data_IF_225168857272
#
_entry.id   IF_225168857272
#
_cell.length_a   1.000
_cell.length_b   1.000
_cell.length_c   1.000
_cell.angle_alpha   90.00
_cell.angle_beta   90.00
_cell.angle_gamma   90.00
#
_symmetry.space_group_name_H-M   'P 1'
#
loop_
_entity.id
_entity.type
_entity.pdbx_description
1 polymer ?
#
# COMPACT_ATOMS: atom_id res chain seq x y z
N UNK A 1 14.13 -6.87 -10.84
CA UNK A 1 15.16 -7.36 -11.91
C UNK A 1 16.43 -7.72 -12.29
N UNK A 2 17.46 -7.46 -10.93
CA UNK A 2 18.71 -7.91 -11.08
C UNK A 2 19.03 -9.79 -11.09
N UNK A 3 18.30 -9.93 -10.59
CA UNK A 3 18.23 -12.32 -10.64
C UNK A 3 17.79 -12.40 -12.08
N UNK A 4 17.33 -12.22 -12.85
CA UNK A 4 17.60 -12.22 -14.56
C UNK A 4 18.19 -12.34 -14.89
N UNK A 5 19.83 -11.38 -14.65
CA UNK A 5 20.41 -11.35 -15.51
C UNK A 5 21.89 -12.51 -15.54
N UNK A 6 21.41 -13.34 -14.10
CA UNK A 6 22.11 -14.72 -13.60
C UNK A 6 21.89 -15.86 -14.66
N UNK A 7 20.88 -15.74 -15.15
CA UNK A 7 19.56 -17.16 -16.06
C UNK A 7 19.61 -16.77 -17.13
N UNK A 8 19.54 -15.39 -17.53
CA UNK A 8 19.01 -14.65 -19.13
C UNK A 8 17.90 -14.07 -18.99
N UNK A 9 18.00 -12.54 -19.62
CA UNK A 9 16.99 -12.14 -19.32
C UNK A 9 15.45 -12.43 -19.81
N UNK A 10 15.46 -13.58 -20.64
CA UNK A 10 14.06 -13.96 -21.16
C UNK A 10 13.69 -15.47 -20.40
N UNK A 11 14.37 -15.68 -19.33
CA UNK A 11 14.51 -16.73 -18.67
C UNK A 11 13.36 -17.10 -17.74
N UNK A 12 12.24 -16.60 -17.52
CA UNK A 12 10.98 -15.92 -17.17
C UNK A 12 9.70 -15.81 -17.88
N UNK A 13 10.08 -16.64 -19.35
CA UNK A 13 9.14 -16.66 -20.72
C UNK A 13 8.98 -18.13 -21.23
N UNK A 14 7.97 -18.13 -20.95
CA UNK A 14 7.55 -19.56 -21.19
C UNK A 14 7.56 -20.36 -22.75
N UNK A 15 8.18 -18.94 -23.72
CA UNK A 15 8.04 -19.88 -25.10
C UNK A 15 9.61 -19.50 -25.66
N UNK A 16 10.43 -19.01 -24.68
CA UNK A 16 11.62 -19.30 -25.10
C UNK A 16 12.58 -20.54 -24.74
N UNK A 17 13.57 -20.51 -25.53
CA UNK A 17 14.43 -21.72 -25.33
C UNK A 17 15.11 -21.66 -24.04
N UNK A 18 15.36 -20.69 -23.21
CA UNK A 18 16.14 -20.36 -22.27
C UNK A 18 15.34 -20.68 -20.92
N UNK A 19 13.87 -20.66 -20.94
CA UNK A 19 13.18 -20.74 -20.32
C UNK A 19 13.26 -21.51 -18.93
N UNK A 20 13.54 -21.33 -17.78
CA UNK A 20 13.97 -21.99 -16.53
C UNK A 20 12.66 -21.65 -15.45
N UNK A 21 11.44 -22.55 -15.01
CA UNK A 21 11.19 -22.35 -14.04
C UNK A 21 11.98 -21.74 -12.72
N UNK A 22 12.41 -22.21 -12.43
CA UNK A 22 12.94 -21.31 -10.91
C UNK A 22 13.13 -19.98 -11.54
N UNK A 23 13.77 -19.33 -12.51
CA UNK A 23 13.77 -18.16 -12.91
C UNK A 23 12.45 -17.47 -13.12
N UNK A 24 11.38 -17.91 -13.89
CA UNK A 24 10.24 -17.46 -13.96
C UNK A 24 9.79 -17.70 -11.97
N UNK A 25 9.77 -18.17 -11.34
CA UNK A 25 9.14 -18.09 -10.14
C UNK A 25 9.74 -16.85 -9.39
N UNK A 26 11.40 -16.92 -9.66
CA UNK A 26 11.76 -15.84 -8.71
C UNK A 26 11.32 -13.93 -9.78
N UNK A 27 11.21 -14.12 -10.49
CA UNK A 27 10.66 -12.84 -11.68
C UNK A 27 10.04 -12.70 -10.62
N UNK A 28 8.15 -13.67 -10.64
CA UNK A 28 7.43 -13.41 -9.84
C UNK A 28 7.34 -12.63 -8.28
N UNK A 29 8.03 -13.61 -7.80
CA UNK A 29 8.55 -12.60 -6.51
C UNK A 29 9.21 -11.56 -6.41
N UNK A 30 10.03 -11.61 -7.63
CA UNK A 30 10.72 -10.01 -7.62
C UNK A 30 9.34 -9.30 -7.41
N UNK A 31 8.53 -9.55 -8.85
CA UNK A 31 7.84 -8.34 -8.87
C UNK A 31 7.01 -8.06 -7.71
N UNK A 32 6.69 -8.95 -6.85
CA UNK A 32 5.52 -8.39 -6.15
C UNK A 32 6.33 -7.81 -4.61
N UNK A 33 7.47 -8.37 -4.51
CA UNK A 33 8.37 -7.33 -3.98
C UNK A 33 8.53 -5.87 -4.16
N UNK A 34 8.56 -5.77 -5.69
CA UNK A 34 8.39 -4.33 -6.10
C UNK A 34 6.92 -4.04 -5.76
N UNK A 35 6.10 -4.34 -6.04
CA UNK A 35 4.54 -3.97 -5.97
C UNK A 35 4.72 -3.55 -4.07
N UNK A 36 5.06 -4.25 -3.75
CA UNK A 36 4.58 -4.02 -2.11
C UNK A 36 5.58 -3.07 -1.19
N UNK A 37 6.56 -2.15 -2.15
CA UNK A 37 7.35 -1.13 -1.29
C UNK A 37 6.80 0.05 -0.96
N UNK A 38 5.98 0.63 -1.78
CA UNK A 38 5.20 1.99 -1.60
C UNK A 38 4.31 1.38 -0.53
N UNK A 39 3.44 0.60 -0.56
CA UNK A 39 2.20 -0.20 0.25
C UNK A 39 3.03 -0.36 1.80
N UNK A 40 4.19 -1.01 1.82
CA UNK A 40 4.84 -1.11 3.11
C UNK A 40 5.70 0.13 4.01
N UNK A 41 5.94 1.19 2.54
CA UNK A 41 6.45 2.33 3.19
C UNK A 41 5.43 3.60 4.26
N UNK A 42 4.18 3.29 2.77
CA UNK A 42 2.90 4.13 3.42
C UNK A 42 2.92 3.90 4.79
N UNK A 43 1.96 2.26 5.17
CA UNK A 43 2.70 1.43 6.33
C UNK A 43 2.86 2.14 7.38
N UNK A 44 3.85 2.02 7.50
CA UNK A 44 5.34 2.46 8.66
C UNK A 44 5.20 4.25 8.92
N UNK A 45 4.97 4.76 7.45
CA UNK A 45 4.48 5.76 7.65
C UNK A 45 3.69 6.21 9.10
N UNK A 46 2.40 5.79 8.19
CA UNK A 46 1.03 6.11 9.19
C UNK A 46 1.14 5.39 10.46
N UNK A 47 1.97 4.15 10.95
CA UNK A 47 2.13 3.51 11.97
C UNK A 47 3.26 4.64 12.83
N UNK A 48 3.95 5.31 12.32
CA UNK A 48 5.02 6.52 13.00
C UNK A 48 3.79 7.57 13.92
N UNK A 49 2.59 7.74 13.24
CA UNK A 49 2.00 8.87 13.34
C UNK A 49 0.56 8.49 14.63
N UNK A 50 0.02 7.44 13.75
CA UNK A 50 -1.16 6.55 14.68
C UNK A 50 -1.04 5.47 15.33
N UNK A 51 0.30 4.96 15.43
CA UNK A 51 0.48 3.09 16.04
C UNK A 51 -0.71 2.56 15.05
N UNK A 52 -0.72 1.26 15.81
CA UNK A 52 -0.73 0.17 14.79
C UNK A 52 -2.18 0.20 13.91
N UNK A 53 -3.56 0.88 14.37
CA UNK A 53 -4.69 1.32 13.59
C UNK A 53 -4.47 1.96 12.29
N UNK A 54 -2.96 3.02 12.47
CA UNK A 54 -2.74 3.75 11.08
C UNK A 54 -1.85 3.01 10.27
N UNK A 55 -1.31 1.86 11.04
CA UNK A 55 -0.59 0.97 9.80
C UNK A 55 -1.26 0.44 8.64
N UNK A 56 -2.74 0.26 8.87
CA UNK A 56 -3.43 -0.70 8.30
C UNK A 56 -4.13 0.31 7.13
N UNK A 57 -4.55 1.25 7.47
CA UNK A 57 -4.86 2.21 6.67
C UNK A 57 -3.87 2.63 5.62
N UNK A 58 -2.70 3.46 6.24
CA UNK A 58 -1.68 3.54 5.54
C UNK A 58 -1.34 2.27 4.94
N UNK A 59 -1.30 1.06 4.59
CA UNK A 59 -0.87 0.28 3.68
C UNK A 59 -1.86 0.25 2.58
N UNK A 60 -3.43 0.27 2.61
CA UNK A 60 -4.59 0.00 2.06
C UNK A 60 -3.99 1.56 1.34
N UNK A 61 -3.44 2.98 1.71
CA UNK A 61 -3.69 4.10 0.35
C UNK A 61 -2.04 3.59 -0.11
N UNK A 62 -1.29 3.17 0.59
CA UNK A 62 0.06 2.86 -0.19
C UNK A 62 -0.58 2.08 -1.34
N UNK A 63 -1.45 1.12 -1.29
CA UNK A 63 -1.76 0.13 -2.09
C UNK A 63 -2.18 0.79 -3.33
N UNK A 64 -3.52 1.70 -3.34
CA UNK A 64 -4.37 2.58 -4.18
C UNK A 64 -3.64 3.36 -4.88
N UNK A 65 -1.94 3.89 -3.99
CA UNK A 65 -1.43 5.04 -4.84
C UNK A 65 -0.01 3.89 -5.25
N UNK A 66 -0.06 2.79 -5.64
CA UNK A 66 0.89 2.23 -6.27
C UNK A 66 -0.36 1.50 -7.70
N UNK A 67 -1.40 1.16 -7.48
CA UNK A 67 -2.20 0.97 -8.32
C UNK A 67 -2.73 1.51 -9.19
N UNK A 68 -3.02 2.98 -7.96
CA UNK A 68 -3.49 4.61 -9.10
C UNK A 68 -1.95 5.24 -9.57
N UNK A 69 -0.75 4.59 -9.85
CA UNK A 69 0.21 4.92 -10.86
C UNK A 69 0.84 6.28 -10.29
N UNK A 70 -0.04 6.76 -9.19
CA UNK A 70 1.08 8.06 -8.23
C UNK A 70 2.19 7.45 -7.65
N UNK A 71 2.89 6.14 -7.45
CA UNK A 71 4.01 5.59 -6.98
C UNK A 71 4.25 6.05 -5.70
N UNK A 72 5.71 6.01 -6.00
CA UNK A 72 6.42 6.17 -4.77
C UNK A 72 6.00 7.56 -3.79
N UNK A 73 5.72 8.54 -4.56
CA UNK A 73 5.55 10.20 -4.28
C UNK A 73 3.55 10.11 -3.84
N UNK A 74 2.95 9.17 -4.37
CA UNK A 74 1.68 9.02 -3.76
C UNK A 74 1.68 8.18 -2.38
N UNK A 75 2.61 7.82 -2.47
CA UNK A 75 2.35 6.50 -0.94
C UNK A 75 3.34 7.18 -0.12
N UNK A 76 3.68 8.31 0.07
CA UNK A 76 4.05 8.79 1.38
C UNK A 76 3.34 9.97 1.58
N UNK A 77 2.47 10.38 0.51
CA UNK A 77 1.47 11.31 0.57
C UNK A 77 0.35 10.67 1.27
N UNK A 78 -0.16 9.50 0.73
CA UNK A 78 -1.23 8.65 1.61
C UNK A 78 -0.95 8.01 2.52
N UNK A 79 0.35 7.51 2.93
CA UNK A 79 0.94 7.29 4.35
C UNK A 79 0.82 8.62 5.62
N UNK A 80 1.05 9.48 5.08
CA UNK A 80 0.70 10.84 6.05
C UNK A 80 -0.51 11.21 6.34
N UNK A 81 -0.97 11.09 5.35
CA UNK A 81 -2.54 11.73 4.97
C UNK A 81 -3.59 10.48 5.96
N UNK A 82 -3.04 8.78 5.59
CA UNK A 82 -3.61 7.99 6.50
C UNK A 82 -3.45 8.11 8.26
N UNK A 83 -1.82 8.24 8.32
CA UNK A 83 -2.01 9.02 9.99
C UNK A 83 -2.96 9.90 10.53
N UNK A 84 -2.64 10.76 9.86
CA UNK A 84 -3.04 12.09 10.41
C UNK A 84 -4.93 11.90 10.55
N UNK A 85 -5.61 11.07 9.48
CA UNK A 85 -6.84 10.74 9.90
C UNK A 85 -7.14 9.71 10.82
N UNK A 86 -6.42 8.70 10.98
CA UNK A 86 -6.47 7.86 12.10
C UNK A 86 -6.13 8.51 13.56
N UNK A 87 -5.04 9.69 13.38
CA UNK A 87 -4.99 10.40 14.89
C UNK A 87 -6.17 11.19 15.16
N UNK A 88 -6.60 11.90 14.19
CA UNK A 88 -8.02 12.51 14.24
C UNK A 88 -9.56 11.84 15.04
N UNK A 89 -9.09 10.64 14.17
CA UNK A 89 -10.45 10.01 14.90
C UNK A 89 -10.28 8.95 16.23
N UNK A 90 -8.73 8.77 16.20
CA UNK A 90 -8.77 8.68 17.85
C UNK A 90 -9.03 9.37 18.40
N UNK A 91 -8.86 11.35 18.15
CA UNK A 91 -9.24 12.01 19.40
C UNK A 91 -10.47 12.07 19.20
N UNK A 92 -11.69 11.98 18.28
CA UNK A 92 -13.15 12.27 18.47
C UNK A 92 -13.40 10.84 19.16
N UNK A 93 -13.02 9.80 18.88
CA UNK A 93 -13.30 8.69 19.58
C UNK A 93 -12.99 8.17 20.98
N UNK A 94 -11.78 9.28 21.98
CA UNK A 94 -11.54 9.28 22.99
C UNK A 94 -12.61 8.89 24.11
N UNK A 95 -13.92 9.49 24.11
CA UNK A 95 -15.14 9.67 25.08
C UNK A 95 -15.91 8.40 25.10
N UNK A 96 -15.36 7.19 24.35
CA UNK A 96 -16.17 6.15 24.82
C UNK A 96 -15.43 5.17 25.21
N UNK A 97 -15.94 4.00 26.28
CA UNK A 97 -15.27 3.27 27.49
C UNK A 97 -14.38 1.84 27.19
N UNK A 98 -13.35 1.98 27.86
CA UNK A 98 -12.36 0.65 27.63
C UNK A 98 -12.87 -0.66 27.11
N UNK A 99 -13.87 -1.31 27.45
CA UNK A 99 -14.29 -2.09 26.73
C UNK A 99 -14.77 -2.30 25.20
N UNK A 100 -14.56 -1.54 24.60
CA UNK A 100 -14.88 -1.40 23.06
C UNK A 100 -13.38 -1.09 22.38
N UNK A 101 -12.24 -0.11 23.11
CA UNK A 101 -10.84 -0.46 22.29
C UNK A 101 -10.47 -1.03 21.79
N UNK A 102 -10.68 -2.31 21.63
CA UNK A 102 -9.59 -3.26 20.54
C UNK A 102 -10.68 -3.15 19.51
N UNK A 103 -11.96 -3.48 19.46
CA UNK A 103 -12.90 -3.67 18.47
C UNK A 103 -12.81 -2.25 17.52
N UNK A 104 -12.19 -1.16 18.39
CA UNK A 104 -12.58 -0.37 17.59
C UNK A 104 -11.06 0.06 16.75
N UNK A 105 -9.84 -0.07 17.33
CA UNK A 105 -8.62 -0.25 16.65
C UNK A 105 -8.49 -1.60 15.93
N UNK A 106 -8.93 -2.39 15.50
CA UNK A 106 -9.22 -3.49 14.67
C UNK A 106 -10.10 -3.01 13.65
N UNK A 107 -11.17 -2.86 13.75
CA UNK A 107 -12.41 -2.33 13.12
C UNK A 107 -12.71 -1.38 12.79
N UNK A 108 -13.41 -0.37 13.72
CA UNK A 108 -13.67 1.04 13.50
C UNK A 108 -12.74 1.73 12.86
N UNK A 109 -11.09 2.01 12.92
CA UNK A 109 -10.64 3.15 12.43
C UNK A 109 -10.39 2.97 11.43
N UNK A 110 -9.84 1.20 10.86
CA UNK A 110 -9.40 0.82 9.31
C UNK A 110 -10.85 1.24 8.91
N UNK A 111 -12.19 1.13 8.76
CA UNK A 111 -12.76 0.71 7.88
C UNK A 111 -13.23 2.38 7.64
N UNK A 112 -13.10 3.54 8.70
CA UNK A 112 -14.00 4.49 9.09
C UNK A 112 -12.59 5.56 8.42
N UNK A 113 -11.13 5.22 8.53
CA UNK A 113 -10.07 5.75 7.83
C UNK A 113 -10.12 5.31 6.18
N UNK A 114 -10.41 4.13 5.74
CA UNK A 114 -10.46 3.80 4.42
C UNK A 114 -11.33 4.76 3.60
N UNK A 115 -12.53 4.87 4.53
CA UNK A 115 -13.52 5.65 3.92
C UNK A 115 -12.93 6.79 3.29
N UNK A 116 -12.60 7.96 4.75
CA UNK A 116 -12.28 8.97 4.39
C UNK A 116 -10.98 9.05 3.38
N UNK A 117 -10.13 8.30 3.47
CA UNK A 117 -8.76 8.49 3.15
C UNK A 117 -9.01 8.21 1.03
N UNK A 118 -10.12 7.10 1.25
CA UNK A 118 -10.49 7.15 -0.38
C UNK A 118 -11.35 8.37 -0.77
N UNK A 119 -11.84 9.04 -0.18
CA UNK A 119 -12.87 10.26 -0.29
C UNK A 119 -11.57 11.30 -1.01
N UNK A 120 -10.70 11.29 0.04
CA UNK A 120 -10.02 12.47 0.12
C UNK A 120 -8.83 12.40 -0.88
N UNK A 121 -8.86 10.98 -1.39
CA UNK A 121 -7.75 10.78 -2.67
C UNK A 121 -8.33 10.39 -3.80
N UNK A 122 -9.78 10.63 -4.03
CA UNK A 122 -10.68 10.94 -4.88
C UNK A 122 -10.16 11.78 -6.14
N UNK A 123 -8.84 12.27 -5.98
CA UNK A 123 -8.63 13.45 -7.49
C UNK A 123 -8.50 12.93 -8.23
N UNK A 124 -9.15 12.84 -9.05
CA UNK A 124 -9.17 12.45 -11.03
C UNK A 124 -8.16 12.80 -11.54
N UNK A 125 -6.84 13.38 -11.02
CA UNK A 125 -5.72 13.56 -11.55
C UNK A 125 -4.88 12.92 -11.15
N UNK A 126 -4.74 11.39 -9.97
CA UNK A 126 -4.14 10.47 -10.42
C UNK A 126 -4.56 8.87 -10.77
N UNK A 127 -5.98 8.95 -11.44
CA UNK A 127 -6.36 7.71 -11.97
C UNK A 127 -5.78 8.43 -13.87
N UNK A 128 -5.58 9.88 -14.29
CA UNK A 128 -5.17 10.04 -15.82
C UNK A 128 -4.28 9.32 -16.44
N UNK A 129 -3.22 8.50 -15.30
CA UNK A 129 -1.98 8.12 -16.29
C UNK A 129 -2.13 6.91 -16.24
N UNK A 130 -2.49 5.83 -15.92
CA UNK A 130 -3.80 4.99 -16.39
C UNK A 130 -3.80 4.27 -17.59
N UNK A 131 -4.42 5.95 -18.46
CA UNK A 131 -4.56 5.67 -19.81
C UNK A 131 -3.76 6.26 -20.85
N UNK A 132 -2.49 6.26 -20.31
CA UNK A 132 -1.79 6.65 -21.06
C UNK A 132 0.01 5.62 -21.93
N UNK A 133 -0.26 4.45 -20.97
CA UNK A 133 0.69 3.32 -21.05
C UNK A 133 -0.36 1.97 -20.96
#
# INVERSE_FOLDING_TARGET
MPFLLLFGIYSADPKHETYHPFAAYLKSIGGLGFSLMVPILAAFIADSIARRPGMVVGFIGGLLANDGGAGFLGGIIAGFAAGYIILLLQFLLQKLPASLDGLKSIFIYPVIGIFFLNRGCHDPAVSSNHRAK
#
